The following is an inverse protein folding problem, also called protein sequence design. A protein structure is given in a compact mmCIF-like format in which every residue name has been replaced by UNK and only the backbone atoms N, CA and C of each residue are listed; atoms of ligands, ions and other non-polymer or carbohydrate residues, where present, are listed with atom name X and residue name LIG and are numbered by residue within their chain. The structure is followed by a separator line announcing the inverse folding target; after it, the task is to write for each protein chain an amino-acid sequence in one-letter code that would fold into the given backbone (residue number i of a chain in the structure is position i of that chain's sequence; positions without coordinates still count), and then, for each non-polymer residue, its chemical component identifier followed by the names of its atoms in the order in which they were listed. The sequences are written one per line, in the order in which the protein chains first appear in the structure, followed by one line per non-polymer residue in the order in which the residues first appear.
data_IF_864940789350
#
_entry.id   IF_864940789350
#
_cell.length_a   1.000
_cell.length_b   1.000
_cell.length_c   1.000
_cell.angle_alpha   90.00
_cell.angle_beta   90.00
_cell.angle_gamma   90.00
#
_symmetry.space_group_name_H-M   'P 1'
#
loop_
_entity.id
_entity.type
_entity.pdbx_description
1 polymer ?
#
# COMPACT_ATOMS: atom_id res chain seq x y z
N UNK A 1 -18.04 10.38 -14.27
CA UNK A 1 -17.23 10.95 -13.57
C UNK A 1 -16.40 10.10 -12.74
N UNK A 2 -14.94 11.35 -12.57
CA UNK A 2 -14.26 10.37 -12.98
C UNK A 2 -14.01 9.52 -11.01
N UNK A 3 -13.26 8.59 -11.29
CA UNK A 3 -13.45 7.46 -9.95
C UNK A 3 -11.53 8.40 -8.97
N UNK A 4 -11.57 8.32 -8.36
CA UNK A 4 -10.78 8.60 -7.39
C UNK A 4 -10.33 7.47 -6.43
N UNK A 5 -8.99 6.89 -6.50
CA UNK A 5 -8.48 5.64 -5.72
C UNK A 5 -7.40 6.80 -4.53
N UNK A 6 -7.64 6.61 -3.36
CA UNK A 6 -7.31 6.73 -2.31
C UNK A 6 -6.09 5.44 -1.58
N UNK A 7 -4.69 5.43 -2.36
CA UNK A 7 -3.80 4.81 -1.36
C UNK A 7 -3.53 4.85 -0.47
N UNK A 8 -3.91 4.26 0.82
CA UNK A 8 -3.77 4.78 2.18
C UNK A 8 -2.31 3.65 2.75
N UNK A 9 -0.76 4.31 2.70
CA UNK A 9 -0.28 3.18 3.60
C UNK A 9 -0.54 3.25 5.15
N UNK A 10 -0.78 1.77 6.03
CA UNK A 10 -0.73 1.84 7.25
C UNK A 10 -0.02 2.41 7.55
N UNK A 11 -0.70 2.92 9.14
CA UNK A 11 0.42 3.60 10.38
C UNK A 11 1.98 2.57 10.72
N UNK A 12 2.23 3.64 11.57
CA UNK A 12 3.75 3.20 12.08
C UNK A 12 3.43 1.74 12.94
N UNK A 13 4.41 1.42 13.35
CA UNK A 13 4.59 -0.54 13.94
C UNK A 13 5.86 -0.29 14.52
N UNK A 14 6.64 -1.28 15.42
CA UNK A 14 7.55 -1.25 15.89
C UNK A 14 8.65 -1.69 15.35
N UNK A 15 8.62 -2.59 14.43
CA UNK A 15 9.23 -3.42 13.42
C UNK A 15 9.65 -2.88 12.16
N UNK A 16 9.00 -1.68 12.03
CA UNK A 16 9.30 -0.98 10.86
C UNK A 16 10.69 -0.60 11.02
N UNK A 17 11.41 -0.79 9.54
CA UNK A 17 12.96 -0.54 9.39
C UNK A 17 13.84 -1.69 10.08
N UNK A 18 13.13 -2.14 10.93
CA UNK A 18 13.97 -3.32 11.54
C UNK A 18 14.25 -4.58 10.87
N UNK A 19 12.92 -4.88 10.43
CA UNK A 19 12.75 -6.29 9.81
C UNK A 19 11.32 -5.98 8.75
N UNK A 20 11.89 -7.35 7.88
CA UNK A 20 11.20 -7.46 6.54
C UNK A 20 9.71 -7.81 7.16
N UNK A 21 8.61 -7.56 7.72
CA UNK A 21 7.76 -8.05 7.65
C UNK A 21 7.18 -8.79 6.69
N UNK A 22 6.23 -8.26 5.63
CA UNK A 22 5.72 -9.33 4.45
C UNK A 22 4.61 -9.14 5.34
N UNK A 23 4.11 -10.26 4.78
CA UNK A 23 2.85 -10.98 5.37
C UNK A 23 3.05 -11.60 6.59
N UNK A 24 3.61 -11.50 7.64
CA UNK A 24 4.08 -11.98 8.80
C UNK A 24 2.75 -11.61 9.83
N UNK A 25 2.27 -12.75 9.90
CA UNK A 25 0.99 -12.35 11.31
C UNK A 25 1.23 -11.67 12.33
N UNK A 26 0.30 -10.94 13.27
CA UNK A 26 0.57 -10.41 14.64
C UNK A 26 1.10 -8.71 14.16
N UNK A 27 1.00 -8.19 13.75
CA UNK A 27 1.99 -6.80 12.96
C UNK A 27 0.61 -6.22 13.61
N UNK A 28 1.33 -5.45 14.89
CA UNK A 28 0.05 -4.59 14.90
C UNK A 28 0.17 -2.89 14.94
N UNK A 29 -0.13 -1.82 14.86
CA UNK A 29 -0.18 -0.37 14.69
C UNK A 29 0.49 -0.33 16.44
N UNK A 30 1.53 0.45 16.23
CA UNK A 30 2.13 1.03 17.66
C UNK A 30 1.10 2.90 17.92
N UNK A 31 0.96 3.27 19.64
CA UNK A 31 0.65 4.29 19.55
C UNK A 31 1.10 5.52 18.47
N UNK A 32 2.03 5.38 18.40
CA UNK A 32 2.40 6.58 17.11
C UNK A 32 1.77 6.58 15.58
N UNK A 33 1.92 5.44 15.01
CA UNK A 33 0.80 4.96 14.49
C UNK A 33 -0.75 4.64 14.08
N UNK A 34 -1.32 4.90 15.54
CA UNK A 34 -2.45 4.78 15.82
C UNK A 34 -2.53 6.51 15.64
N UNK A 35 -1.78 7.69 16.00
CA UNK A 35 -2.08 8.73 16.18
C UNK A 35 -1.88 9.12 14.70
N UNK A 36 -0.89 8.66 13.83
CA UNK A 36 -0.92 9.11 12.47
C UNK A 36 -1.75 8.53 11.44
N UNK A 37 -3.22 7.54 11.92
CA UNK A 37 -4.18 7.14 10.92
C UNK A 37 -5.17 8.15 11.98
N UNK A 38 -5.22 8.46 12.88
CA UNK A 38 -6.00 9.37 13.55
C UNK A 38 -6.43 10.63 12.75
N UNK A 39 -5.31 11.31 11.80
CA UNK A 39 -5.11 12.45 11.46
C UNK A 39 -5.02 12.69 9.86
N UNK A 40 -4.67 10.80 9.33
CA UNK A 40 -4.96 10.36 8.26
C UNK A 40 -6.74 10.55 7.93
N UNK A 41 -7.21 9.83 8.78
CA UNK A 41 -8.99 9.62 8.80
C UNK A 41 -9.82 11.50 8.89
N UNK A 42 -9.19 12.19 9.84
CA UNK A 42 -9.77 13.55 9.34
C UNK A 42 -9.48 13.94 8.45
N UNK A 43 -8.53 13.71 7.56
CA UNK A 43 -8.57 14.39 5.87
C UNK A 43 -9.62 13.30 5.27
N UNK A 44 -9.59 12.32 5.40
CA UNK A 44 -10.25 11.28 4.15
C UNK A 44 -11.71 11.27 4.57
N UNK A 45 -12.33 11.60 5.82
CA UNK A 45 -13.34 11.78 6.03
C UNK A 45 -14.06 13.29 5.31
N UNK A 46 -13.50 14.57 5.00
CA UNK A 46 -13.92 15.41 4.18
C UNK A 46 -14.14 15.38 2.84
N UNK A 47 -13.19 14.26 2.25
CA UNK A 47 -13.58 13.92 0.87
C UNK A 47 -14.89 13.01 0.47
N UNK A 48 -15.41 12.48 1.38
CA UNK A 48 -16.69 11.77 2.13
C UNK A 48 -16.75 10.67 0.87
N UNK A 49 -15.73 9.62 1.33
CA UNK A 49 -15.40 8.38 0.74
C UNK A 49 -16.82 7.47 0.92
N UNK A 50 -16.98 6.98 -0.91
CA UNK A 50 -18.04 5.87 -1.15
C UNK A 50 -17.91 4.48 -0.05
N UNK A 51 -16.26 4.07 0.03
CA UNK A 51 -16.00 2.59 0.27
C UNK A 51 -14.59 2.53 0.52
N UNK A 52 -14.70 1.91 1.99
CA UNK A 52 -13.43 1.80 2.25
C UNK A 52 -12.93 0.37 2.12
N UNK A 53 -11.81 0.27 1.73
CA UNK A 53 -11.18 -1.01 1.31
C UNK A 53 -9.38 -1.67 2.54
N UNK A 54 -9.61 -2.65 2.15
CA UNK A 54 -8.21 -3.38 3.72
C UNK A 54 -7.57 -4.22 2.51
N UNK A 55 -6.21 -4.44 3.01
CA UNK A 55 -5.33 -5.39 3.05
C UNK A 55 -5.56 -6.35 4.27
N UNK A 56 -6.03 -7.44 3.72
CA UNK A 56 -6.26 -8.63 5.19
C UNK A 56 -4.98 -8.70 6.22
N UNK A 57 -4.05 -7.67 6.48
CA UNK A 57 -2.84 -7.97 7.08
C UNK A 57 -3.41 -7.31 8.85
N UNK A 58 -3.37 -7.05 9.60
CA UNK A 58 -3.83 -6.73 10.81
C UNK A 58 -3.23 -5.39 11.21
N UNK A 59 -1.64 -4.75 10.43
CA UNK A 59 -1.98 -3.30 11.02
C UNK A 59 -2.61 -2.58 9.87
N UNK A 60 -2.96 -3.34 8.75
CA UNK A 60 -3.96 -2.66 7.70
C UNK A 60 -5.30 -2.63 7.97
N UNK A 61 -5.68 -3.26 8.97
CA UNK A 61 -7.19 -3.72 9.45
C UNK A 61 -7.10 -2.35 10.36
N UNK A 62 -6.21 -2.46 11.31
CA UNK A 62 -6.49 -1.37 12.31
C UNK A 62 -6.52 0.03 11.80
N UNK A 63 -5.10 0.28 10.77
CA UNK A 63 -5.53 1.27 10.41
C UNK A 63 -6.84 1.89 9.79
N UNK A 64 -7.34 0.84 8.60
CA UNK A 64 -9.08 0.96 8.08
C UNK A 64 -10.05 0.97 9.40
N UNK A 65 -10.17 0.21 10.14
CA UNK A 65 -10.88 0.64 11.46
C UNK A 65 -10.95 1.90 11.92
N UNK A 66 -9.85 2.55 11.90
CA UNK A 66 -9.65 4.30 12.46
C UNK A 66 -10.84 5.17 11.99
N UNK A 67 -10.38 5.03 10.28
CA UNK A 67 -10.75 5.56 9.31
C UNK A 67 -12.07 5.25 8.97
N UNK A 68 -12.64 4.00 9.25
CA UNK A 68 -13.82 3.43 8.96
C UNK A 68 -14.68 4.27 10.79
N UNK A 69 -14.29 3.92 11.63
CA UNK A 69 -14.92 5.08 12.61
C UNK A 69 -15.10 6.62 12.61
N UNK A 70 -14.52 6.99 11.68
CA UNK A 70 -14.34 8.60 11.61
C UNK A 70 -15.36 8.92 10.38
N UNK A 71 -15.40 7.94 9.43
CA UNK A 71 -16.18 7.84 7.93
C UNK A 71 -17.48 7.54 8.13
N UNK A 72 -17.98 6.22 9.15
CA UNK A 72 -19.28 5.95 9.05
C UNK A 72 -19.39 4.37 8.18
N UNK A 73 -18.18 4.17 7.58
CA UNK A 73 -18.14 2.89 6.72
C UNK A 73 -17.57 1.67 7.34
N UNK A 74 -18.40 0.98 6.34
CA UNK A 74 -17.60 -1.11 6.78
C UNK A 74 -16.26 -1.28 6.18
N UNK A 75 -15.33 -1.49 6.62
CA UNK A 75 -14.25 -1.97 5.88
C UNK A 75 -14.47 -3.30 4.90
N UNK A 76 -13.81 -2.92 3.91
CA UNK A 76 -14.60 -4.55 2.73
C UNK A 76 -12.57 -5.15 2.28
N UNK A 77 -12.48 -6.39 3.25
CA UNK A 77 -11.04 -6.68 3.09
C UNK A 77 -10.80 -7.30 1.57
N UNK A 78 -9.87 -7.00 1.27
CA UNK A 78 -9.54 -7.16 -0.81
C UNK A 78 -8.20 -7.46 -0.45
N UNK A 79 -8.23 -8.99 -0.69
CA UNK A 79 -6.46 -9.60 -0.95
C UNK A 79 -5.98 -9.68 -1.65
N UNK A 80 -6.28 -8.81 -2.80
CA UNK A 80 -5.28 -7.95 -4.03
C UNK A 80 -4.93 -6.54 -3.14
N UNK A 81 -5.18 -6.50 -2.65
CA UNK A 81 -4.20 -5.48 -1.55
C UNK A 81 -3.18 -5.79 -0.52
N UNK A 82 -3.38 -7.42 -0.45
CA UNK A 82 -2.35 -7.66 0.80
C UNK A 82 -0.47 -7.70 0.64
N UNK A 83 0.40 -7.51 1.14
CA UNK A 83 1.50 -7.37 1.45
C UNK A 83 2.02 -8.06 0.00
N UNK A 84 3.34 -7.73 -0.77
CA UNK A 84 3.96 -9.23 -1.80
C UNK A 84 4.27 -10.38 -0.39
N UNK A 85 4.26 -11.31 -0.89
CA UNK A 85 4.64 -12.18 -0.40
C UNK A 85 6.28 -12.32 -0.55
N UNK A 86 6.97 -11.96 0.54
CA UNK A 86 8.37 -12.23 0.66
C UNK A 86 9.43 -13.86 0.95
N UNK A 87 8.02 -14.47 0.86
CA UNK A 87 8.32 -16.11 1.32
C UNK A 87 9.59 -16.57 2.25
N UNK A 88 11.03 -16.86 1.72
CA UNK A 88 11.76 -17.12 2.84
C UNK A 88 12.30 -15.97 3.61
N UNK A 89 12.06 -14.89 2.82
CA UNK A 89 12.86 -13.32 3.84
C UNK A 89 11.84 -12.98 4.94
N UNK A 90 10.47 -13.30 5.40
CA UNK A 90 9.31 -13.19 5.86
C UNK A 90 9.88 -13.20 6.98
N UNK A 91 10.30 -12.22 8.00
CA UNK A 91 10.53 -11.74 9.48
C UNK A 91 11.86 -11.53 9.61
N UNK A 92 12.58 -11.47 8.74
CA UNK A 92 14.53 -11.60 8.67
C UNK A 92 14.53 -9.89 8.93
N UNK A 93 15.48 -9.96 9.86
CA UNK A 93 16.10 -8.46 10.22
C UNK A 93 16.76 -7.79 8.53
N UNK A 94 16.80 -6.66 8.57
CA UNK A 94 17.07 -5.82 7.42
C UNK A 94 18.82 -5.90 7.47
N UNK A 95 19.18 -5.83 8.59
CA UNK A 95 20.80 -6.08 9.13
C UNK A 95 21.47 -7.20 8.41
N UNK A 96 20.89 -8.69 8.46
CA UNK A 96 21.23 -9.68 7.88
C UNK A 96 20.80 -9.56 6.41
N UNK A 97 19.78 -9.25 5.67
CA UNK A 97 19.52 -8.85 4.21
C UNK A 97 20.46 -8.91 4.00
N UNK A 98 21.13 -7.27 4.30
CA UNK A 98 21.75 -6.52 3.19
C UNK A 98 23.00 -7.43 3.22
N UNK A 99 23.16 -8.80 4.02
CA UNK A 99 24.59 -9.46 3.46
C UNK A 99 24.21 -10.51 2.26
N UNK A 100 22.67 -10.43 2.21
CA UNK A 100 22.43 -11.69 1.36
C UNK A 100 22.53 -11.00 -0.23
N UNK A 101 23.04 -11.79 -1.20
CA UNK A 101 23.18 -11.75 -2.18
C UNK A 101 21.92 -11.63 -2.92
N UNK A 102 21.04 -12.48 -3.01
CA UNK A 102 19.77 -12.46 -3.26
C UNK A 102 18.74 -11.44 -3.04
N UNK A 103 19.03 -10.98 -2.07
CA UNK A 103 18.34 -9.50 -1.69
C UNK A 103 18.73 -8.43 -2.18
N UNK A 104 20.24 -8.48 -2.46
CA UNK A 104 20.80 -7.23 -3.36
C UNK A 104 20.08 -7.49 -4.61
N UNK A 105 20.29 -8.45 -5.20
CA UNK A 105 20.18 -8.75 -7.02
C UNK A 105 18.77 -8.19 -6.84
N UNK A 106 17.60 -8.84 -5.85
CA UNK A 106 16.20 -8.53 -5.98
C UNK A 106 15.80 -6.89 -6.08
N UNK A 107 16.78 -6.33 -5.08
CA UNK A 107 16.47 -4.70 -5.23
C UNK A 107 17.20 -3.92 -6.86
N UNK A 108 17.96 -4.44 -7.25
CA UNK A 108 18.06 -4.08 -8.18
C UNK A 108 17.97 -4.34 -9.66
N UNK A 109 17.01 -5.25 -9.48
CA UNK A 109 16.42 -6.42 -10.71
C UNK A 109 14.69 -6.16 -10.21
N UNK A 110 14.06 -5.95 -9.76
CA UNK A 110 12.93 -6.19 -8.88
C UNK A 110 11.60 -6.60 -10.11
N UNK A 111 11.76 -5.70 -11.45
CA UNK A 111 11.00 -6.44 -12.62
C UNK A 111 11.38 -7.81 -13.08
N UNK A 112 12.73 -8.50 -12.77
CA UNK A 112 13.54 -9.67 -13.28
C UNK A 112 13.21 -10.63 -12.13
N UNK A 113 13.51 -10.31 -11.16
CA UNK A 113 13.76 -11.10 -9.99
C UNK A 113 12.37 -11.43 -9.00
N UNK A 114 12.52 -12.55 -8.11
CA UNK A 114 11.61 -12.62 -6.80
C UNK A 114 12.32 -12.85 -5.95
N UNK A 115 11.60 -12.92 -4.40
CA UNK A 115 11.67 -13.47 -3.51
C UNK A 115 11.68 -14.99 -3.28
N UNK A 116 12.99 -15.54 -3.18
CA UNK A 116 12.70 -17.33 -2.68
C UNK A 116 11.66 -17.39 -1.96
N UNK A 117 10.69 -18.18 -3.01
CA UNK A 117 9.45 -18.70 -2.08
C UNK A 117 7.97 -18.12 -2.32
N UNK A 118 8.61 -16.38 -2.83
CA UNK A 118 7.74 -14.98 -2.82
C UNK A 118 7.05 -15.18 -3.90
N UNK A 119 6.66 -14.06 -3.93
CA UNK A 119 5.43 -13.30 -4.98
C UNK A 119 6.65 -12.29 -6.13
N UNK A 120 6.57 -12.41 -6.79
CA UNK A 120 7.19 -10.90 -8.15
C UNK A 120 6.18 -9.97 -8.22
N UNK A 121 7.47 -8.95 -7.96
CA UNK A 121 6.40 -7.42 -8.07
C UNK A 121 5.85 -7.41 -9.69
N UNK A 122 5.92 -7.92 -10.93
CA UNK A 122 5.24 -8.35 -11.97
C UNK A 122 3.81 -8.91 -11.63
N UNK A 123 3.72 -9.68 -10.62
CA UNK A 123 2.50 -10.27 -10.13
C UNK A 123 1.75 -9.46 -9.29
N UNK A 124 2.50 -9.16 -7.76
CA UNK A 124 2.08 -7.95 -7.38
C UNK A 124 0.78 -7.01 -8.20
N UNK A 125 1.67 -6.25 -8.86
CA UNK A 125 1.82 -5.23 -9.94
C UNK A 125 0.28 -5.50 -10.18
N UNK A 126 0.06 -6.90 -10.95
CA UNK A 126 -1.23 -7.25 -11.70
C UNK A 126 -2.31 -7.48 -11.10
N UNK A 127 -1.94 -7.94 -9.74
CA UNK A 127 -3.42 -7.85 -9.33
C UNK A 127 -3.76 -6.85 -8.49
N UNK A 128 -3.03 -6.03 -7.95
CA UNK A 128 -3.15 -4.56 -7.76
C UNK A 128 -3.92 -3.66 -9.09
N UNK A 129 -3.34 -3.12 -9.90
CA UNK A 129 -4.19 -3.00 -11.22
C UNK A 129 -5.39 -3.75 -11.62
N UNK A 130 -5.25 -4.73 -11.89
CA UNK A 130 -6.58 -5.28 -11.90
C UNK A 130 -7.77 -4.97 -11.10
N UNK A 131 -7.50 -5.01 -9.39
CA UNK A 131 -8.48 -4.00 -8.62
C UNK A 131 -9.02 -2.87 -9.06
N UNK A 132 -7.99 -2.13 -9.15
CA UNK A 132 -7.57 -0.45 -9.35
C UNK A 132 -8.74 -0.41 -10.90
N UNK A 133 -8.76 -1.41 -11.72
CA UNK A 133 -9.15 -0.98 -12.96
C UNK A 133 -10.81 -1.35 -13.30
N UNK A 134 -10.83 -2.21 -11.92
CA UNK A 134 -12.34 -2.74 -11.67
C UNK A 134 -13.31 -1.47 -10.49
N UNK A 135 -12.68 -0.64 -10.03
CA UNK A 135 -13.24 0.41 -9.43
C UNK A 135 -13.42 1.25 -10.51
N UNK A 136 -13.09 2.02 -11.63
CA UNK A 136 -12.96 2.60 -12.47
C UNK A 136 -14.95 3.28 -12.83
N UNK A 137 -15.48 2.09 -12.65
CA UNK A 137 -17.01 2.37 -13.19
C UNK A 137 -17.74 3.23 -11.40
N UNK A 138 -17.32 2.94 -10.36
CA UNK A 138 -17.74 3.41 -9.45
C UNK A 138 -18.34 5.15 -9.20
N UNK A 139 -17.41 5.69 -9.99
CA UNK A 139 -17.46 7.23 -9.31
C UNK A 139 -17.61 7.92 -8.45
N UNK A 140 -16.44 8.61 -8.04
CA UNK A 140 -16.29 9.44 -6.61
C UNK A 140 -15.17 8.29 -5.82
N UNK A 141 -14.81 9.17 -4.76
CA UNK A 141 -13.65 9.12 -3.65
C UNK A 141 -13.78 7.28 -3.06
N UNK A 142 -12.60 6.30 -2.96
CA UNK A 142 -12.32 5.28 -2.86
C UNK A 142 -11.87 4.75 -2.17
N UNK A 143 -11.51 4.76 -0.52
CA UNK A 143 -10.15 4.71 -0.12
C UNK A 143 -9.68 3.28 0.26
N UNK A 144 -8.50 2.47 -0.42
CA UNK A 144 -8.28 1.06 0.23
C UNK A 144 -6.70 1.91 0.92
N UNK A 145 -6.85 1.10 2.13
CA UNK A 145 -6.00 0.74 3.23
C UNK A 145 -4.66 -0.08 2.59
N UNK A 146 -3.42 -0.52 2.94
CA UNK A 146 -2.44 -1.12 1.98
C UNK A 146 -0.89 -0.92 2.39
N UNK A 147 -0.14 -1.10 2.08
CA UNK A 147 1.45 -1.16 2.16
C UNK A 147 2.13 -0.75 1.30
N UNK A 148 3.38 -0.53 1.55
CA UNK A 148 4.66 0.12 0.58
C UNK A 148 4.16 -0.46 -0.63
N UNK A 149 4.20 -1.58 -0.66
CA UNK A 149 4.95 -2.11 -2.55
C UNK A 149 3.51 -2.55 -3.18
N UNK A 150 2.65 -3.09 -2.48
CA UNK A 150 1.39 -2.87 -3.10
C UNK A 150 1.51 -1.24 -4.07
N UNK A 151 1.03 -0.24 -2.76
CA UNK A 151 1.20 1.11 -3.19
C UNK A 151 1.82 1.27 -3.79
N UNK A 152 3.27 1.30 -3.81
CA UNK A 152 4.41 1.73 -5.02
C UNK A 152 4.09 1.19 -6.56
N UNK A 153 3.95 -0.26 -6.58
CA UNK A 153 3.58 -1.07 -7.53
C UNK A 153 2.23 -0.45 -8.63
N UNK A 154 1.90 -0.01 -7.87
CA UNK A 154 0.40 0.53 -8.35
C UNK A 154 0.72 2.10 -8.88
N UNK A 155 1.27 2.96 -8.21
CA UNK A 155 1.68 4.31 -8.60
C UNK A 155 2.39 3.99 -9.86
N UNK A 156 3.30 3.15 -9.53
CA UNK A 156 4.63 3.00 -11.14
C UNK A 156 3.79 2.64 -12.59
N UNK A 157 3.01 1.61 -12.42
CA UNK A 157 1.91 1.76 -13.48
C UNK A 157 1.21 2.72 -13.88
N UNK A 158 0.84 3.52 -13.16
CA UNK A 158 0.39 4.49 -13.84
C UNK A 158 1.41 5.48 -13.82
N UNK A 159 2.24 5.70 -13.39
CA UNK A 159 3.73 6.44 -13.73
C UNK A 159 4.34 6.16 -15.04
N UNK A 160 4.25 4.80 -15.55
CA UNK A 160 4.48 3.83 -16.81
C UNK A 160 5.88 3.67 -16.30
N UNK A 161 6.46 3.89 -15.05
CA UNK A 161 7.79 3.64 -14.73
C UNK A 161 7.96 2.18 -14.60
N UNK A 162 9.67 1.67 -15.24
CA UNK A 162 9.96 0.29 -14.88
C UNK A 162 10.04 -0.08 -12.92
N UNK A 163 9.82 -1.01 -13.01
CA UNK A 163 9.48 -1.95 -11.73
C UNK A 163 10.99 -1.79 -10.92
N UNK A 164 12.13 -2.02 -11.50
CA UNK A 164 13.59 -1.72 -11.23
C UNK A 164 13.81 -0.47 -11.00
N UNK A 165 12.78 0.81 -11.10
CA UNK A 165 12.87 2.10 -10.44
C UNK A 165 12.10 2.03 -9.43
N UNK A 166 12.02 1.12 -8.57
CA UNK A 166 11.09 1.35 -7.51
C UNK A 166 11.56 2.03 -6.45
N UNK A 167 12.97 2.28 -5.82
CA UNK A 167 13.45 3.30 -5.29
C UNK A 167 13.19 4.82 -5.68
N UNK A 168 12.93 4.87 -6.71
CA UNK A 168 12.44 6.15 -7.21
C UNK A 168 10.99 7.47 -6.59
N UNK A 169 10.12 5.56 -5.97
CA UNK A 169 8.94 6.02 -5.77
C UNK A 169 8.81 6.09 -4.27
N UNK A 170 8.97 6.96 -3.14
CA UNK A 170 9.08 6.98 -1.98
C UNK A 170 6.90 6.62 -1.58
N UNK A 171 6.75 5.59 -0.56
CA UNK A 171 5.51 5.37 0.17
C UNK A 171 5.84 5.62 1.57
N UNK A 172 5.44 6.64 2.25
CA UNK A 172 5.75 6.85 3.58
C UNK A 172 4.85 5.87 4.57
N UNK A 173 4.88 5.91 5.82
CA UNK A 173 3.60 5.42 6.93
C UNK A 173 2.70 6.14 6.69
N UNK A 174 1.43 5.94 6.67
CA UNK A 174 0.27 7.34 6.65
C UNK A 174 0.55 7.80 5.66
N UNK A 175 0.67 7.65 4.35
CA UNK A 175 0.91 8.20 2.84
C UNK A 175 -0.41 8.31 2.61
N UNK A 176 -0.75 9.76 1.78
CA UNK A 176 -1.45 8.94 1.12
C UNK A 176 -1.77 9.36 -0.67
N UNK A 177 -1.42 8.45 -1.40
CA UNK A 177 -1.08 8.76 -2.98
C UNK A 177 -2.57 8.40 -3.54
N UNK A 178 -3.21 9.30 -4.67
CA UNK A 178 -3.80 9.10 -5.29
C UNK A 178 -3.80 8.76 -6.58
N UNK A 179 -5.20 8.05 -7.36
CA UNK A 179 -4.81 7.66 -8.76
C UNK A 179 -6.37 8.07 -9.06
N UNK A 180 -6.28 8.90 -10.17
CA UNK A 180 -7.84 9.42 -10.66
C UNK A 180 -7.63 8.70 -12.06
N UNK A 181 -9.14 8.02 -12.11
CA UNK A 181 -9.61 7.06 -13.16
C UNK A 181 -10.31 7.90 -14.06
N UNK A 182 -10.56 8.55 -15.09
CA UNK A 182 -11.07 9.01 -15.82
C UNK A 182 -10.79 8.52 -17.76
N UNK A 183 -12.49 8.03 -17.88
CA UNK A 183 -12.67 7.10 -19.28
C UNK A 183 -11.89 5.99 -19.29
N UNK A 184 -10.62 5.79 -20.31
CA UNK A 184 -9.60 5.05 -20.51
C UNK A 184 -8.64 5.45 -19.68
N UNK A 185 -8.34 6.46 -19.19
CA UNK A 185 -6.97 7.04 -18.89
C UNK A 185 -6.70 6.42 -17.13
N UNK A 186 -5.94 6.28 -16.61
CA UNK A 186 -5.46 6.43 -15.44
C UNK A 186 -4.21 7.15 -15.26
N UNK A 187 -3.92 7.83 -14.42
CA UNK A 187 -3.04 8.70 -13.33
C UNK A 187 -2.59 9.09 -12.02
N UNK A 188 -1.32 9.14 -11.93
CA UNK A 188 -1.44 9.68 -9.76
C UNK A 188 -1.66 11.43 -10.32
N UNK A 189 -2.67 11.66 -9.55
CA UNK A 189 -3.06 12.71 -8.76
C UNK A 189 -2.11 13.45 -7.85
N UNK A 190 -1.91 12.58 -7.01
CA UNK A 190 -1.37 13.09 -5.52
C UNK A 190 -0.27 11.30 -5.51
N UNK A 191 0.84 12.00 -4.89
CA UNK A 191 1.83 10.56 -4.38
C UNK A 191 2.43 11.06 -3.40
N UNK A 192 2.73 10.45 -2.30
CA UNK A 192 2.79 10.21 -0.80
C UNK A 192 2.93 11.49 -0.27
N UNK A 193 1.39 11.74 -0.57
CA UNK A 193 1.12 12.82 0.42
C UNK A 193 1.37 12.79 2.11
N UNK A 194 1.78 13.62 2.73
CA UNK A 194 2.06 14.04 3.72
C UNK A 194 0.31 14.37 3.98
N UNK A 195 -0.24 13.82 4.99
CA UNK A 195 -1.42 14.41 6.11
C UNK A 195 -0.80 15.32 6.98
N UNK A 196 -0.85 16.63 6.77
CA UNK A 196 -0.24 17.25 7.88
C UNK A 196 -2.01 17.79 8.56
N UNK A 197 -1.34 17.44 10.38
CA UNK A 197 -2.47 17.86 10.92
C UNK A 197 -2.94 19.45 10.86
#
# INVERSE_FOLDING_TARGET
MATHVHLVRHGHHSLLDAVLCGRMPGVQLDEPGCRQMAAVADVISKIAPLALQSSPQRRALQSAGIVAARCGLAVEIVPAFDEIDMGTWTGAEFSRLALDEQWRRWNEKRGSTKPPGGESMIALQSRVVAHIEQLRTLGGPIVIVSHAEPIRAAVMHYLRRPLDEFHSVAIDPASVSTISLEGSRGRVARLNGEVSA
#
